data_IF_422030178159
#
_entry.id   IF_422030178159
#
_cell.length_a   1.000
_cell.length_b   1.000
_cell.length_c   1.000
_cell.angle_alpha   90.00
_cell.angle_beta   90.00
_cell.angle_gamma   90.00
#
_symmetry.space_group_name_H-M   'P 1'
#
loop_
_entity.id
_entity.type
_entity.pdbx_description
1 polymer ?
#
# COMPACT_ATOMS: atom_id res chain seq x y z
N UNK A 1 -74.44 -37.93 -4.26
CA UNK A 1 -74.02 -37.13 -3.13
C UNK A 1 -72.37 -36.34 -3.77
N UNK A 2 -71.84 -36.46 -4.83
CA UNK A 2 -70.72 -36.44 -5.30
C UNK A 2 -70.27 -34.89 -6.37
N UNK A 3 -71.35 -34.41 -6.87
CA UNK A 3 -71.11 -33.34 -7.29
C UNK A 3 -70.37 -31.58 -6.45
N UNK A 4 -70.91 -32.04 -5.46
CA UNK A 4 -70.51 -30.79 -4.12
C UNK A 4 -68.88 -30.32 -4.34
N UNK A 5 -67.97 -31.67 -4.25
CA UNK A 5 -66.46 -31.93 -3.88
C UNK A 5 -66.22 -31.54 -4.86
N UNK A 6 -66.89 -31.79 -6.33
CA UNK A 6 -65.99 -31.48 -7.43
C UNK A 6 -65.68 -29.99 -7.70
N UNK A 7 -66.56 -29.34 -7.53
CA UNK A 7 -66.65 -27.87 -7.98
C UNK A 7 -66.18 -26.90 -6.32
N UNK A 8 -65.86 -27.59 -5.53
CA UNK A 8 -64.83 -27.05 -4.54
C UNK A 8 -63.11 -26.98 -4.49
N UNK A 9 -62.95 -28.37 -4.91
CA UNK A 9 -61.73 -28.83 -5.76
C UNK A 9 -61.25 -28.11 -6.75
N UNK A 10 -62.05 -27.46 -7.60
CA UNK A 10 -61.78 -27.03 -8.56
C UNK A 10 -61.94 -24.89 -8.48
N UNK A 11 -62.28 -24.86 -7.61
CA UNK A 11 -62.17 -23.38 -7.01
C UNK A 11 -61.23 -23.37 -6.40
N UNK A 12 -61.10 -24.51 -4.97
CA UNK A 12 -59.23 -24.01 -4.83
C UNK A 12 -58.19 -24.22 -5.49
N UNK A 13 -58.33 -25.00 -6.93
CA UNK A 13 -56.94 -25.02 -7.64
C UNK A 13 -56.73 -23.38 -8.48
N UNK A 14 -58.16 -22.98 -9.32
CA UNK A 14 -58.05 -21.79 -9.84
C UNK A 14 -57.46 -20.45 -8.84
N UNK A 15 -57.76 -20.79 -7.70
CA UNK A 15 -57.27 -19.67 -6.30
C UNK A 15 -56.07 -19.71 -6.20
N UNK A 16 -55.36 -20.97 -6.14
CA UNK A 16 -54.28 -21.29 -5.90
C UNK A 16 -52.98 -20.58 -6.87
N UNK A 17 -53.66 -20.91 -8.37
CA UNK A 17 -52.75 -20.78 -9.61
C UNK A 17 -52.97 -18.80 -10.00
N UNK A 18 -54.02 -18.18 -9.34
CA UNK A 18 -53.87 -16.30 -9.74
C UNK A 18 -53.20 -16.06 -8.72
N UNK A 19 -52.29 -16.43 -7.28
CA UNK A 19 -51.46 -16.22 -6.76
C UNK A 19 -49.83 -16.14 -7.44
N UNK A 20 -49.97 -16.81 -8.40
CA UNK A 20 -48.66 -17.14 -8.89
C UNK A 20 -47.55 -16.02 -9.73
N UNK A 21 -48.33 -15.09 -9.72
CA UNK A 21 -48.06 -13.60 -10.74
C UNK A 21 -46.79 -12.76 -9.84
N UNK A 22 -45.65 -13.86 -9.91
CA UNK A 22 -43.71 -13.61 -10.01
C UNK A 22 -43.81 -12.26 -10.46
N UNK A 23 -43.45 -11.26 -9.49
CA UNK A 23 -42.56 -10.30 -10.29
C UNK A 23 -41.72 -10.24 -11.05
N UNK A 24 -42.21 -9.47 -12.79
CA UNK A 24 -41.40 -9.72 -13.34
C UNK A 24 -40.24 -8.56 -13.36
N UNK A 25 -39.30 -8.60 -13.22
CA UNK A 25 -38.08 -7.81 -12.91
C UNK A 25 -37.87 -7.60 -14.59
N UNK A 26 -38.15 -6.06 -14.89
CA UNK A 26 -37.81 -5.99 -16.12
C UNK A 26 -36.53 -5.72 -15.98
N UNK A 27 -35.61 -6.57 -16.62
CA UNK A 27 -34.25 -6.52 -16.79
C UNK A 27 -33.90 -5.49 -17.79
N UNK A 28 -34.45 -4.76 -18.93
CA UNK A 28 -34.34 -3.95 -19.75
C UNK A 28 -33.81 -2.34 -19.29
N UNK A 29 -34.95 -2.17 -17.96
CA UNK A 29 -34.50 -0.93 -17.18
C UNK A 29 -32.95 -0.92 -16.39
N UNK A 30 -32.32 -1.87 -16.65
CA UNK A 30 -31.01 -2.29 -15.91
C UNK A 30 -30.13 -1.32 -16.94
N UNK A 31 -30.41 -0.05 -16.68
CA UNK A 31 -29.27 0.39 -17.83
C UNK A 31 -27.70 0.06 -17.77
N UNK A 32 -27.32 0.05 -18.44
CA UNK A 32 -25.72 -0.99 -19.04
C UNK A 32 -24.88 0.08 -18.25
N UNK A 33 -24.54 0.14 -17.06
CA UNK A 33 -23.41 0.94 -16.62
C UNK A 33 -21.82 0.51 -17.16
N UNK A 34 -21.85 1.63 -18.32
CA UNK A 34 -20.90 1.49 -18.78
C UNK A 34 -19.33 1.99 -18.06
N UNK A 35 -19.53 0.83 -17.07
CA UNK A 35 -17.86 0.91 -16.91
C UNK A 35 -16.53 1.22 -17.35
N UNK A 36 -15.94 1.97 -17.56
CA UNK A 36 -15.17 2.48 -18.41
C UNK A 36 -13.71 1.62 -18.29
N UNK A 37 -13.16 1.45 -19.04
CA UNK A 37 -12.01 -0.21 -19.17
C UNK A 37 -11.31 -0.01 -18.44
N UNK A 38 -10.70 1.29 -17.62
CA UNK A 38 -9.73 1.72 -16.69
C UNK A 38 -10.33 1.92 -15.20
N UNK A 39 -11.53 2.01 -14.88
CA UNK A 39 -11.85 1.62 -13.73
C UNK A 39 -11.03 0.80 -12.91
N UNK A 40 -11.38 1.09 -11.77
CA UNK A 40 -10.75 -0.38 -10.76
C UNK A 40 -11.99 -0.81 -10.24
N UNK A 41 -11.71 -2.24 -10.10
CA UNK A 41 -12.42 -3.33 -9.51
C UNK A 41 -13.04 -3.27 -8.17
N UNK A 42 -12.23 -2.32 -7.54
CA UNK A 42 -12.73 -2.26 -5.95
C UNK A 42 -11.77 -0.86 -5.20
N UNK A 43 -12.63 -0.52 -4.73
CA UNK A 43 -12.34 1.04 -4.17
C UNK A 43 -12.56 0.74 -2.80
N UNK A 44 -11.36 0.86 -1.82
CA UNK A 44 -11.27 1.20 0.01
C UNK A 44 -11.48 2.55 0.41
N UNK A 45 -12.45 2.94 1.19
CA UNK A 45 -11.59 4.50 1.74
C UNK A 45 -11.47 4.51 3.13
N UNK A 46 -10.68 4.76 3.76
CA UNK A 46 -9.64 5.06 5.07
C UNK A 46 -9.76 3.62 5.11
N UNK A 47 -8.86 2.77 4.57
CA UNK A 47 -8.49 1.40 4.99
C UNK A 47 -7.15 1.45 5.95
N UNK A 48 -6.74 0.59 6.67
CA UNK A 48 -6.23 -0.23 7.50
C UNK A 48 -6.01 -1.46 7.34
N UNK A 49 -4.54 -1.84 6.91
CA UNK A 49 -4.41 -3.44 6.89
C UNK A 49 -3.14 -3.33 7.40
N UNK A 50 -3.05 -4.54 8.29
CA UNK A 50 -2.60 -5.48 9.19
C UNK A 50 -1.74 -6.21 8.61
N UNK A 51 -0.31 -7.09 8.68
CA UNK A 51 0.21 -7.84 7.60
C UNK A 51 1.19 -8.34 8.76
N UNK A 52 1.10 -9.56 8.86
CA UNK A 52 1.74 -11.12 9.88
C UNK A 52 2.80 -11.53 9.01
N UNK A 53 3.51 -12.06 9.66
CA UNK A 53 4.77 -12.78 9.46
C UNK A 53 4.78 -13.80 10.51
N UNK A 54 4.48 -15.05 10.41
CA UNK A 54 4.87 -16.10 11.30
C UNK A 54 4.13 -16.11 12.57
N UNK A 55 2.80 -15.28 12.43
CA UNK A 55 2.38 -15.40 13.57
C UNK A 55 2.48 -13.42 14.27
N UNK A 56 3.54 -13.16 13.67
CA UNK A 56 4.03 -11.34 14.64
C UNK A 56 3.59 -10.26 13.56
N UNK A 57 2.84 -9.54 13.92
CA UNK A 57 2.59 -7.89 13.22
C UNK A 57 3.84 -7.57 12.65
N UNK A 58 4.41 -7.79 11.15
CA UNK A 58 5.14 -7.13 10.68
C UNK A 58 5.10 -5.98 10.16
N UNK A 59 3.91 -5.40 9.58
CA UNK A 59 3.60 -4.16 8.99
C UNK A 59 1.98 -3.68 8.87
N UNK A 60 1.61 -2.05 9.47
CA UNK A 60 0.60 -1.48 9.37
C UNK A 60 0.81 -0.83 8.04
N UNK A 61 -0.75 -0.85 7.15
CA UNK A 61 -0.61 -0.12 5.62
C UNK A 61 -2.14 0.82 6.01
N UNK A 62 -1.89 2.08 6.12
CA UNK A 62 -2.84 3.06 5.81
C UNK A 62 -3.19 3.83 4.84
N UNK A 63 -3.62 3.83 4.12
CA UNK A 63 -4.50 4.87 3.25
C UNK A 63 -5.35 5.57 3.02
N UNK A 64 -5.82 6.55 2.90
CA UNK A 64 -7.31 7.36 3.00
C UNK A 64 -7.87 6.49 1.40
N UNK A 65 -7.64 6.26 0.11
CA UNK A 65 -8.32 5.37 -0.45
C UNK A 65 -7.18 4.90 -1.05
N UNK A 66 -7.79 3.54 -1.06
CA UNK A 66 -6.89 1.83 -2.48
C UNK A 66 -8.30 1.74 -3.51
N UNK A 67 -7.70 2.10 -4.04
CA UNK A 67 -8.03 1.76 -5.85
C UNK A 67 -7.04 0.19 -6.29
N UNK A 68 -8.21 -0.84 -6.48
CA UNK A 68 -7.10 -2.47 -6.75
C UNK A 68 -7.90 -2.92 -8.75
N UNK A 69 -7.22 -2.84 -9.20
CA UNK A 69 -7.00 -3.43 -10.66
C UNK A 69 -6.75 -5.03 -10.61
N UNK A 70 -7.58 -5.43 -11.26
CA UNK A 70 -7.04 -7.23 -11.17
C UNK A 70 -7.02 -6.85 -12.61
N UNK A 71 -6.71 -6.66 -13.87
CA UNK A 71 -7.24 -6.73 -15.48
C UNK A 71 -5.80 -7.81 -15.44
N UNK A 72 -5.76 -8.60 -16.26
CA UNK A 72 -4.80 -9.71 -16.47
C UNK A 72 -3.81 -9.03 -17.07
N UNK A 73 -2.15 -9.15 -16.63
CA UNK A 73 -1.71 -8.04 -17.37
C UNK A 73 -1.19 -7.23 -16.56
N UNK A 74 -1.87 -6.23 -15.96
CA UNK A 74 -1.83 -5.03 -15.78
C UNK A 74 -2.26 -4.34 -14.50
N UNK A 75 -2.10 -6.23 -13.09
CA UNK A 75 -2.66 -5.96 -12.16
C UNK A 75 -2.15 -4.90 -11.18
N UNK A 76 -2.67 -3.85 -10.78
CA UNK A 76 -2.05 -2.74 -9.36
C UNK A 76 -2.87 -1.99 -8.14
N UNK A 77 -2.11 -2.00 -7.53
CA UNK A 77 -2.81 -1.73 -6.32
C UNK A 77 -2.72 -0.18 -6.00
N UNK A 78 -3.34 0.96 -6.36
CA UNK A 78 -3.24 2.63 -6.43
C UNK A 78 -3.46 3.13 -4.68
N UNK A 79 -2.48 3.58 -4.32
CA UNK A 79 -2.84 4.12 -2.78
C UNK A 79 -2.85 5.49 -3.07
N UNK A 80 -3.55 6.33 -2.25
CA UNK A 80 -3.74 7.78 -2.55
C UNK A 80 -4.31 8.43 -1.25
N UNK A 81 -4.05 9.78 -1.23
CA UNK A 81 -5.06 10.64 -0.14
C UNK A 81 -4.29 10.50 1.55
N UNK A 82 -2.74 9.77 0.64
CA UNK A 82 -2.12 10.09 2.15
C UNK A 82 -2.11 8.86 2.46
N UNK A 83 -0.39 7.95 2.13
CA UNK A 83 0.05 6.87 3.07
C UNK A 83 0.77 6.75 4.52
N UNK A 84 0.43 5.73 5.07
CA UNK A 84 1.28 5.76 6.51
C UNK A 84 1.76 4.03 6.65
N UNK A 85 2.80 3.84 6.45
CA UNK A 85 3.08 1.70 6.34
C UNK A 85 4.37 2.69 7.92
N UNK A 86 3.96 1.82 8.55
CA UNK A 86 4.66 1.23 10.43
C UNK A 86 5.32 0.14 10.42
N UNK A 87 6.39 -0.36 10.55
CA UNK A 87 7.07 -1.67 10.50
C UNK A 87 7.30 -1.55 11.99
N UNK A 88 6.57 -3.00 12.24
CA UNK A 88 7.19 -3.42 13.57
C UNK A 88 8.23 -4.65 13.98
N UNK A 89 8.84 -4.21 15.05
CA UNK A 89 9.82 -5.58 15.14
C UNK A 89 9.05 -6.55 15.81
N UNK A 90 9.74 -7.84 15.75
CA UNK A 90 9.55 -9.08 16.34
C UNK A 90 8.85 -9.36 17.92
N UNK A 91 8.88 -8.01 18.50
CA UNK A 91 8.13 -7.71 20.00
C UNK A 91 6.84 -7.11 19.89
N UNK A 92 6.69 -6.54 18.53
CA UNK A 92 5.46 -5.49 18.33
C UNK A 92 5.57 -4.48 18.85
N UNK A 93 6.95 -3.74 18.51
CA UNK A 93 7.28 -2.35 19.25
C UNK A 93 7.88 -1.92 17.85
N UNK A 94 6.61 -0.71 17.63
CA UNK A 94 6.90 0.48 16.39
C UNK A 94 8.18 0.83 15.86
N UNK A 95 8.61 -0.20 15.02
CA UNK A 95 10.23 0.32 14.62
C UNK A 95 9.99 1.45 13.31
N UNK A 96 9.72 1.59 12.07
CA UNK A 96 9.94 2.79 11.46
C UNK A 96 8.87 3.05 10.77
N UNK A 97 8.76 4.31 10.63
CA UNK A 97 7.44 4.41 9.57
C UNK A 97 7.64 5.47 8.32
N UNK A 98 7.03 5.07 7.47
CA UNK A 98 7.45 5.46 6.38
C UNK A 98 6.28 6.38 6.18
N UNK A 99 5.72 7.43 5.02
CA UNK A 99 4.49 8.49 4.69
C UNK A 99 4.92 8.65 3.29
N UNK A 100 3.91 9.09 2.33
CA UNK A 100 3.70 9.55 1.05
C UNK A 100 2.41 9.94 0.68
N UNK A 101 2.03 10.83 -0.25
CA UNK A 101 1.07 11.10 -0.49
C UNK A 101 0.25 10.09 -1.46
N UNK A 102 1.13 8.96 -1.98
CA UNK A 102 0.49 8.13 -2.86
C UNK A 102 1.50 6.99 -3.54
N UNK A 103 1.17 5.81 -3.55
CA UNK A 103 1.63 5.12 -3.70
C UNK A 103 1.40 3.65 -4.92
N UNK A 104 2.01 3.24 -5.26
CA UNK A 104 1.41 1.60 -6.64
C UNK A 104 2.22 0.62 -5.87
N UNK A 105 1.46 -0.52 -5.58
CA UNK A 105 1.82 -1.79 -5.82
C UNK A 105 1.62 -2.49 -7.16
N UNK A 106 2.55 -3.60 -7.67
CA UNK A 106 2.72 -3.95 -8.85
C UNK A 106 2.63 -5.28 -8.22
N UNK A 107 2.19 -6.23 -8.03
CA UNK A 107 2.93 -7.26 -7.58
C UNK A 107 3.29 -8.49 -8.58
N UNK A 108 2.78 -8.30 -9.90
CA UNK A 108 3.73 -8.96 -11.25
C UNK A 108 4.95 -8.90 -11.14
N UNK A 109 5.34 -7.38 -10.38
CA UNK A 109 6.92 -7.17 -10.77
C UNK A 109 7.22 -7.18 -9.58
N UNK A 110 6.93 -7.39 -8.71
CA UNK A 110 7.34 -7.66 -6.74
C UNK A 110 7.71 -6.29 -6.64
N UNK A 111 7.34 -5.30 -6.72
CA UNK A 111 7.28 -3.50 -6.87
C UNK A 111 6.26 -2.86 -5.85
N UNK A 112 6.84 -2.29 -5.07
CA UNK A 112 6.07 -0.71 -4.64
C UNK A 112 6.54 0.24 -5.04
N UNK A 113 6.09 1.21 -5.30
CA UNK A 113 6.62 2.54 -5.79
C UNK A 113 5.62 3.28 -4.70
N UNK A 114 6.39 4.25 -3.87
CA UNK A 114 5.66 5.31 -3.25
C UNK A 114 6.25 6.55 -3.97
N UNK A 115 5.44 7.89 -3.67
CA UNK A 115 5.70 9.34 -4.42
C UNK A 115 4.92 10.13 -3.62
N UNK A 116 5.43 11.26 -4.11
CA UNK A 116 4.95 12.89 -3.53
C UNK A 116 5.06 13.16 -1.84
N UNK A 117 6.23 14.02 -1.30
CA UNK A 117 6.72 13.85 -0.06
C UNK A 117 6.72 12.77 0.50
N UNK A 118 7.22 11.84 0.42
CA UNK A 118 8.10 11.10 1.38
C UNK A 118 8.98 10.92 2.16
N UNK A 119 8.24 10.64 3.44
CA UNK A 119 9.35 10.68 4.74
C UNK A 119 9.40 8.94 5.44
N UNK A 120 10.71 9.08 5.22
CA UNK A 120 10.94 7.79 5.78
C UNK A 120 12.05 8.06 7.59
N UNK A 121 11.77 7.25 8.64
CA UNK A 121 12.25 7.72 9.49
C UNK A 121 11.74 6.42 10.65
N UNK A 122 13.13 6.24 10.92
CA UNK A 122 13.73 4.47 11.37
C UNK A 122 13.48 5.00 13.15
N UNK A 123 13.63 3.91 13.41
CA UNK A 123 13.90 3.61 15.65
C UNK A 123 14.53 4.61 16.12
N UNK A 124 15.60 4.45 14.95
CA UNK A 124 16.66 5.65 15.86
C UNK A 124 16.10 7.13 15.62
N UNK A 125 15.14 7.80 15.04
CA UNK A 125 14.54 9.05 14.66
C UNK A 125 15.72 9.64 13.70
N UNK A 126 16.16 9.03 12.99
CA UNK A 126 17.29 9.49 11.50
C UNK A 126 16.06 9.60 10.43
N UNK A 127 16.06 11.02 9.69
CA UNK A 127 14.91 10.78 8.70
C UNK A 127 15.30 10.90 7.20
N UNK A 128 15.12 10.49 6.66
CA UNK A 128 15.11 10.57 4.93
C UNK A 128 14.03 10.85 4.38
N UNK A 129 14.01 12.05 3.50
CA UNK A 129 13.44 12.62 2.62
C UNK A 129 13.33 12.72 1.17
N UNK A 130 12.23 12.52 0.27
CA UNK A 130 12.68 12.13 -0.88
C UNK A 130 11.02 12.41 -1.64
N UNK A 131 11.21 12.90 -3.28
CA UNK A 131 9.86 12.58 -3.67
C UNK A 131 9.37 11.22 -4.36
N UNK A 132 10.50 10.02 -4.48
CA UNK A 132 9.97 8.78 -5.02
C UNK A 132 10.94 7.84 -3.98
N UNK A 133 10.41 6.77 -3.66
CA UNK A 133 10.48 5.20 -2.99
C UNK A 133 10.55 4.25 -3.99
N UNK A 134 11.70 3.35 -4.35
CA UNK A 134 11.44 2.19 -4.95
C UNK A 134 11.41 0.89 -4.53
N UNK A 135 10.44 0.00 -3.84
CA UNK A 135 10.85 -1.34 -3.05
C UNK A 135 10.73 -2.05 -4.22
N UNK A 136 11.75 -2.95 -4.18
CA UNK A 136 12.04 -4.17 -4.35
C UNK A 136 11.58 -5.46 -3.98
N UNK A 137 10.85 -6.36 -3.97
CA UNK A 137 10.73 -7.49 -3.00
C UNK A 137 12.27 -8.67 -3.29
N UNK A 138 12.28 -9.00 -4.57
CA UNK A 138 13.34 -9.71 -4.92
C UNK A 138 14.60 -9.44 -4.52
N UNK A 139 14.72 -8.73 -4.29
CA UNK A 139 16.16 -8.37 -4.06
C UNK A 139 16.53 -7.63 -2.39
N UNK A 140 15.23 -7.23 -1.68
CA UNK A 140 14.67 -6.78 -0.65
C UNK A 140 15.76 -5.40 -0.27
N UNK A 141 15.56 -4.83 -1.81
CA UNK A 141 16.04 -3.13 -2.16
C UNK A 141 15.21 -2.01 -1.43
N UNK A 142 15.20 -0.99 -1.24
CA UNK A 142 15.22 0.47 -1.42
C UNK A 142 16.18 1.07 -2.04
N UNK A 143 15.66 1.61 -3.38
CA UNK A 143 16.02 2.80 -3.79
C UNK A 143 15.29 3.88 -4.50
N UNK A 144 16.04 4.78 -4.41
CA UNK A 144 15.67 5.78 -5.61
C UNK A 144 16.51 6.62 -6.07
N UNK A 145 16.51 7.20 -7.29
CA UNK A 145 17.39 8.20 -8.39
C UNK A 145 16.91 9.59 -7.90
N UNK A 146 16.09 9.63 -7.12
CA UNK A 146 15.63 10.97 -6.71
C UNK A 146 16.48 11.79 -5.85
N UNK A 147 16.55 13.06 -5.65
CA UNK A 147 17.04 14.01 -4.73
C UNK A 147 17.14 13.72 -2.91
N UNK A 148 17.46 13.37 -2.48
CA UNK A 148 17.67 12.90 -1.07
C UNK A 148 18.10 13.53 0.10
N UNK A 149 17.23 14.01 1.27
CA UNK A 149 18.13 14.35 2.29
C UNK A 149 17.94 13.91 3.42
N UNK A 150 18.58 13.18 4.08
CA UNK A 150 19.02 12.63 5.34
C UNK A 150 19.50 13.41 6.61
N UNK A 151 18.42 13.53 7.82
CA UNK A 151 18.52 14.01 8.61
C UNK A 151 18.88 13.19 10.32
N UNK A 152 20.51 13.04 10.57
CA UNK A 152 20.76 11.94 11.63
C UNK A 152 21.11 12.64 12.40
N UNK A 153 21.12 12.97 13.49
CA UNK A 153 21.20 13.62 14.82
C UNK A 153 21.90 15.24 14.34
N UNK A 154 22.68 15.56 14.47
CA UNK A 154 22.95 16.98 13.73
C UNK A 154 23.64 17.08 12.55
N UNK A 155 23.35 15.79 11.38
CA UNK A 155 24.33 16.07 10.17
C UNK A 155 22.97 16.10 9.84
N UNK A 156 23.16 16.51 8.64
CA UNK A 156 22.22 16.71 7.52
C UNK A 156 22.77 16.43 5.76
N UNK A 157 22.62 15.36 5.37
CA UNK A 157 23.12 14.99 3.88
C UNK A 157 22.22 15.15 3.22
N UNK A 158 22.76 15.42 2.11
CA UNK A 158 21.68 15.89 0.69
C UNK A 158 22.61 15.12 -0.52
N UNK A 159 22.19 14.70 -1.16
CA UNK A 159 22.84 13.86 -2.13
C UNK A 159 21.72 13.58 -3.25
N UNK A 160 21.83 12.67 -4.63
CA UNK A 160 21.10 12.72 -5.86
C UNK A 160 21.22 10.67 -5.61
N UNK A 161 20.17 9.90 -5.39
CA UNK A 161 20.32 8.52 -5.75
C UNK A 161 20.43 7.85 -4.33
N UNK A 162 19.81 7.12 -3.81
CA UNK A 162 19.93 6.36 -2.72
C UNK A 162 19.51 4.82 -3.08
N UNK A 163 20.47 4.02 -2.30
CA UNK A 163 20.00 2.45 -2.25
C UNK A 163 20.56 2.18 -1.42
N UNK A 164 19.37 1.11 -0.47
CA UNK A 164 19.54 0.73 0.78
C UNK A 164 18.49 -0.51 0.92
N UNK A 165 18.93 -1.30 1.89
CA UNK A 165 18.31 -2.37 2.50
C UNK A 165 16.64 -2.25 3.44
N UNK A 166 15.73 -2.70 3.34
CA UNK A 166 14.61 -2.49 3.99
C UNK A 166 14.28 -1.68 5.26
N UNK A 167 15.01 -2.27 5.95
CA UNK A 167 15.32 -1.81 7.21
C UNK A 167 15.98 -0.69 7.35
N UNK A 168 16.74 0.36 6.19
CA UNK A 168 17.42 1.33 6.35
C UNK A 168 18.86 1.37 7.38
N UNK A 169 18.87 0.19 7.26
CA UNK A 169 20.51 -0.05 8.69
C UNK A 169 21.75 0.37 7.61
N UNK A 170 21.16 -0.07 6.87
CA UNK A 170 22.74 0.13 5.61
C UNK A 170 22.21 1.07 4.21
N UNK A 171 22.96 2.23 3.93
CA UNK A 171 22.55 2.76 2.75
C UNK A 171 23.81 3.32 2.16
N UNK A 172 23.56 3.90 0.53
CA UNK A 172 24.74 4.17 -0.19
C UNK A 172 23.98 4.87 -1.22
N UNK A 173 24.29 6.53 -0.55
CA UNK A 173 24.03 7.87 -1.30
C UNK A 173 25.24 7.89 -2.67
N UNK A 174 24.59 8.13 -4.11
CA UNK A 174 25.97 8.24 -5.00
C UNK A 174 26.59 9.32 -5.50
N UNK A 175 25.65 10.53 -4.72
CA UNK A 175 26.29 11.67 -5.09
C UNK A 175 25.36 12.60 -3.91
N UNK A 176 26.73 13.25 -3.00
CA UNK A 176 26.97 13.55 -1.71
C UNK A 176 27.13 15.32 -1.99
N UNK A 177 26.15 15.50 -1.61
CA UNK A 177 26.36 17.32 -2.00
C UNK A 177 25.87 17.40 -0.39
N UNK A 178 26.96 17.85 0.29
CA UNK A 178 25.95 18.51 1.80
C UNK A 178 27.26 18.42 2.54
N UNK A 179 26.97 19.14 3.76
CA UNK A 179 27.54 19.41 5.21
C UNK A 179 27.89 18.27 6.21
N UNK A 180 28.78 17.94 6.52
CA UNK A 180 29.00 16.82 7.52
C UNK A 180 29.62 17.66 8.65
N UNK A 181 28.49 17.82 10.03
CA UNK A 181 28.96 17.98 10.72
C UNK A 181 30.36 17.47 11.44
N UNK A 182 31.69 17.30 11.61
CA UNK A 182 32.69 16.52 12.21
C UNK A 182 32.37 17.00 13.78
N UNK A 183 32.62 15.93 14.84
CA UNK A 183 32.95 16.88 15.96
C UNK A 183 34.63 16.85 15.84
N UNK A 184 34.70 18.33 16.49
CA UNK A 184 36.41 18.52 16.49
C UNK A 184 37.30 17.38 17.33
N UNK A 185 36.27 16.47 18.57
CA UNK A 185 36.67 15.27 19.61
C UNK A 185 36.77 13.84 18.70
N UNK A 186 36.43 13.78 17.58
CA UNK A 186 36.16 12.96 16.35
C UNK A 186 37.75 13.06 15.65
N UNK A 187 38.69 12.96 16.12
CA UNK A 187 39.92 13.08 15.36
C UNK A 187 40.43 11.63 14.95
N UNK A 188 40.26 11.30 13.94
CA UNK A 188 40.46 10.30 12.94
C UNK A 188 42.23 9.56 13.84
N UNK A 189 42.24 8.78 14.71
CA UNK A 189 43.76 8.67 14.67
C UNK A 189 43.93 7.68 13.74
N UNK A 190 44.21 8.31 12.47
CA UNK A 190 44.95 7.96 11.40
C UNK A 190 46.27 7.42 12.09
N UNK A 191 46.54 6.27 12.28
CA UNK A 191 48.18 5.69 12.06
C UNK A 191 49.18 6.24 10.77
N UNK A 192 49.98 7.07 11.83
CA UNK A 192 50.61 8.17 10.73
C UNK A 192 52.26 6.49 11.07
N UNK A 193 52.30 5.53 10.63
CA UNK A 193 53.67 5.06 10.59
C UNK A 193 54.13 5.35 9.38
N UNK A 194 55.09 6.30 9.63
CA UNK A 194 56.12 6.13 8.41
C UNK A 194 57.02 5.92 9.26
N UNK A 195 58.22 5.46 8.08
CA UNK A 195 59.05 4.84 7.92
C UNK A 195 60.44 4.76 9.16
#
# INVERSE_FOLDING_TARGET
>A
MDAGYALSRAAGALVLCALSHGCKNDLDHVAAVEVPAEAPDRITSNAEYFYSDSGHLSNRLRSGRIAEYAAKGSRRTELSEGIELTFYDRTGTEGSVLTARNGTILPDEKRMVVRDQVVFVNAKGERLETEQLIWSQDSARVHTDRPVRIARGRDIIHGVGLEANEDFSRYTIRKITGELYVDPGDTLAGDAQGP
#
